data_IF_338630679680
#
_entry.id   IF_338630679680
#
_cell.length_a   1.000
_cell.length_b   1.000
_cell.length_c   1.000
_cell.angle_alpha   90.00
_cell.angle_beta   90.00
_cell.angle_gamma   90.00
#
_symmetry.space_group_name_H-M   'P 1'
#
loop_
_entity.id
_entity.type
_entity.pdbx_description
1 polymer ?
#
# COMPACT_ATOMS: atom_id res chain seq x y z
N UNK A 1 -19.85 14.27 32.79
CA UNK A 1 -19.44 15.47 32.63
C UNK A 1 -18.74 14.86 30.68
N UNK A 2 -19.03 14.05 29.75
CA UNK A 2 -18.42 13.66 28.61
C UNK A 2 -17.51 15.09 27.81
N UNK A 3 -16.58 14.41 27.59
CA UNK A 3 -15.59 15.07 26.91
C UNK A 3 -15.27 13.50 25.71
N UNK A 4 -16.03 14.15 24.71
CA UNK A 4 -15.95 13.22 22.94
C UNK A 4 -14.06 13.95 22.74
N UNK A 5 -14.07 12.74 22.31
CA UNK A 5 -12.56 12.61 21.13
C UNK A 5 -13.46 11.87 20.00
N UNK A 6 -13.77 12.68 19.47
CA UNK A 6 -13.79 12.32 18.06
C UNK A 6 -12.91 12.82 17.10
N UNK A 7 -11.89 11.95 17.45
CA UNK A 7 -10.88 12.06 16.54
C UNK A 7 -11.15 10.98 14.98
N UNK A 8 -11.65 12.66 14.51
CA UNK A 8 -11.44 11.73 12.99
C UNK A 8 -10.11 11.21 12.75
N UNK A 9 -9.52 10.12 11.98
CA UNK A 9 -8.04 10.07 11.66
C UNK A 9 -7.97 11.38 10.56
N UNK A 10 -7.93 12.42 10.76
CA UNK A 10 -7.54 13.34 9.53
C UNK A 10 -6.42 12.33 8.83
N UNK A 11 -6.93 12.42 7.47
CA UNK A 11 -5.71 11.88 7.04
C UNK A 11 -5.34 12.79 6.15
N UNK A 12 -3.79 13.19 6.34
CA UNK A 12 -3.57 14.62 5.79
C UNK A 12 -3.37 14.61 4.03
N UNK A 13 -4.04 15.05 3.43
CA UNK A 13 -4.51 15.73 1.73
C UNK A 13 -3.24 15.16 1.06
N UNK A 14 -1.80 16.01 2.13
CA UNK A 14 -0.61 15.56 1.46
C UNK A 14 -0.45 14.23 1.37
N UNK A 15 -0.72 13.40 2.57
CA UNK A 15 -0.57 11.50 2.32
C UNK A 15 -1.14 11.20 0.89
N UNK A 16 -2.84 11.67 0.92
CA UNK A 16 -3.57 11.19 0.06
C UNK A 16 -3.10 11.28 -1.35
N UNK A 17 -2.32 12.71 -1.90
CA UNK A 17 -1.06 13.31 -2.81
C UNK A 17 0.11 11.97 -3.12
N UNK A 18 0.60 11.93 -2.11
CA UNK A 18 1.95 11.16 -1.66
C UNK A 18 1.37 9.74 -2.39
N UNK A 19 0.50 8.97 -1.89
CA UNK A 19 -0.10 7.31 -2.29
C UNK A 19 0.04 7.67 -3.64
N UNK A 20 -0.88 8.56 -3.65
CA UNK A 20 -1.52 8.67 -5.49
C UNK A 20 -0.41 8.90 -6.22
N UNK A 21 0.39 9.46 -6.30
CA UNK A 21 1.97 9.95 -6.66
C UNK A 21 2.54 8.53 -7.09
N UNK A 22 2.49 7.58 -6.16
CA UNK A 22 2.86 6.33 -6.28
C UNK A 22 2.44 5.80 -7.97
N UNK A 23 4.14 5.24 -8.30
CA UNK A 23 3.81 4.15 -9.51
C UNK A 23 3.17 3.05 -10.09
N UNK A 24 1.89 3.07 -10.86
CA UNK A 24 0.90 1.85 -10.81
C UNK A 24 1.35 0.89 -11.38
N UNK A 25 2.96 0.90 -12.26
CA UNK A 25 3.73 -0.26 -13.06
C UNK A 25 5.05 0.27 -12.88
N UNK A 26 5.58 -0.89 -12.68
CA UNK A 26 6.67 -0.70 -13.12
C UNK A 26 7.82 -0.86 -13.80
N UNK A 27 8.69 -0.46 -14.18
CA UNK A 27 9.66 -0.32 -15.19
C UNK A 27 11.12 -0.71 -14.80
N UNK A 28 11.07 -2.23 -15.45
CA UNK A 28 11.61 -3.26 -15.58
C UNK A 28 12.75 -3.59 -16.81
N UNK A 29 14.23 -3.01 -16.65
CA UNK A 29 15.08 -3.29 -17.11
C UNK A 29 16.05 -4.24 -17.68
N UNK A 30 16.22 -5.11 -18.30
CA UNK A 30 16.47 -6.61 -18.71
C UNK A 30 16.90 -7.16 -19.79
N UNK A 31 18.15 -7.90 -20.37
CA UNK A 31 18.59 -7.83 -21.35
C UNK A 31 18.49 -7.08 -22.63
N UNK A 32 19.02 -5.45 -22.10
CA UNK A 32 18.73 -5.05 -23.17
C UNK A 32 17.17 -4.24 -23.67
N UNK A 33 16.38 -4.91 -22.57
CA UNK A 33 14.53 -4.62 -23.11
C UNK A 33 14.37 -3.78 -21.69
N UNK A 34 13.38 -2.93 -21.81
CA UNK A 34 12.45 -2.64 -20.95
C UNK A 34 11.13 -3.13 -21.03
N UNK A 35 10.27 -3.67 -20.01
CA UNK A 35 9.09 -4.20 -19.83
C UNK A 35 8.87 -3.73 -18.74
N UNK A 36 7.27 -3.45 -18.33
CA UNK A 36 5.83 -3.12 -17.46
C UNK A 36 5.90 -3.97 -16.85
N UNK A 37 5.79 -4.24 -15.18
CA UNK A 37 5.32 -5.18 -14.60
C UNK A 37 4.31 -4.75 -13.50
N UNK A 38 3.39 -5.41 -12.89
CA UNK A 38 2.41 -4.97 -11.62
C UNK A 38 3.56 -4.52 -10.80
N UNK A 39 2.80 -3.16 -10.29
CA UNK A 39 3.76 -3.11 -8.50
C UNK A 39 3.38 -4.09 -7.41
N UNK A 40 2.31 -4.96 -7.61
CA UNK A 40 2.06 -5.75 -6.72
C UNK A 40 2.85 -7.38 -7.04
N UNK A 41 3.48 -7.61 -8.44
CA UNK A 41 4.36 -8.66 -8.92
C UNK A 41 5.40 -8.55 -8.06
N UNK A 42 5.81 -10.38 -7.55
CA UNK A 42 6.85 -10.50 -6.31
C UNK A 42 7.98 -10.53 -7.61
N UNK A 43 7.55 -11.32 -9.06
CA UNK A 43 8.52 -11.95 -9.99
C UNK A 43 7.56 -11.66 -11.31
N UNK A 44 8.37 -11.38 -12.76
CA UNK A 44 8.29 -11.22 -13.87
C UNK A 44 9.16 -12.31 -14.35
N UNK A 45 8.47 -12.09 -15.63
CA UNK A 45 9.06 -13.39 -16.74
C UNK A 45 9.82 -12.19 -18.09
N UNK A 46 10.93 -12.10 -18.10
CA UNK A 46 11.76 -11.14 -19.37
C UNK A 46 11.17 -11.94 -20.26
N UNK A 47 11.00 -11.00 -21.53
CA UNK A 47 9.78 -11.24 -22.78
C UNK A 47 11.47 -11.94 -23.62
N UNK A 48 12.06 -11.41 -23.73
CA UNK A 48 13.48 -11.74 -24.91
C UNK A 48 14.22 -13.16 -24.08
N UNK A 49 14.33 -13.34 -22.95
CA UNK A 49 15.29 -14.56 -22.62
C UNK A 49 14.39 -15.43 -21.58
N UNK A 50 13.35 -15.29 -21.16
CA UNK A 50 11.99 -15.95 -20.26
C UNK A 50 13.04 -15.95 -18.96
N UNK A 51 13.67 -15.70 -18.63
CA UNK A 51 14.36 -15.78 -17.07
C UNK A 51 12.80 -14.80 -16.30
N UNK A 52 13.44 -15.85 -15.05
CA UNK A 52 12.31 -15.55 -14.06
C UNK A 52 13.19 -14.43 -13.31
N UNK A 53 12.60 -13.08 -12.79
CA UNK A 53 12.99 -11.81 -12.65
C UNK A 53 12.40 -11.40 -11.10
N UNK A 54 12.96 -11.68 -9.92
CA UNK A 54 12.69 -10.95 -8.48
C UNK A 54 12.78 -9.55 -8.77
N UNK A 55 11.54 -8.68 -8.72
CA UNK A 55 10.92 -7.69 -8.97
C UNK A 55 11.56 -6.46 -8.35
N UNK A 56 11.56 -7.07 -6.85
CA UNK A 56 11.98 -5.94 -5.60
C UNK A 56 13.08 -6.22 -5.64
N UNK A 57 14.08 -6.57 -6.50
CA UNK A 57 16.10 -6.39 -6.57
C UNK A 57 15.98 -5.23 -7.88
N UNK A 58 15.26 -4.65 -8.03
CA UNK A 58 15.38 -3.66 -9.35
C UNK A 58 14.60 -2.18 -8.97
N UNK A 59 14.11 -2.05 -7.79
CA UNK A 59 13.51 -1.30 -7.40
C UNK A 59 14.68 -0.07 -6.10
N UNK A 60 14.50 1.00 -6.74
CA UNK A 60 15.38 1.96 -5.78
C UNK A 60 14.24 2.81 -5.53
N UNK A 61 13.21 3.33 -5.36
CA UNK A 61 12.21 4.13 -5.28
C UNK A 61 10.99 3.11 -4.57
N UNK A 62 10.46 4.14 -3.52
CA UNK A 62 9.20 3.63 -2.76
C UNK A 62 8.13 3.38 -3.94
N UNK A 63 7.22 1.99 -3.52
CA UNK A 63 6.61 1.28 -3.92
C UNK A 63 5.38 1.18 -3.76
N UNK A 64 4.09 1.16 -4.17
CA UNK A 64 2.82 0.63 -3.55
C UNK A 64 2.68 -0.67 -2.33
N UNK A 65 3.53 -1.21 -2.57
CA UNK A 65 3.79 -2.72 -1.52
C UNK A 65 4.53 -2.03 -0.39
N UNK A 66 5.23 -0.99 -0.33
CA UNK A 66 5.60 0.13 0.95
C UNK A 66 4.60 0.27 1.89
N UNK A 67 3.19 1.11 0.89
CA UNK A 67 1.78 0.87 1.70
C UNK A 67 1.58 0.16 2.49
N UNK A 68 1.54 -0.89 1.75
CA UNK A 68 0.47 -2.12 2.75
C UNK A 68 1.36 -2.46 3.92
N UNK A 69 2.68 -2.65 3.48
CA UNK A 69 3.78 -3.15 4.49
C UNK A 69 3.91 -2.06 5.53
N UNK A 70 3.71 -0.73 5.73
CA UNK A 70 3.52 0.09 6.40
C UNK A 70 1.93 -0.10 7.16
N UNK A 71 0.85 -0.47 6.13
CA UNK A 71 -0.71 -0.28 7.05
C UNK A 71 -0.76 -1.62 7.93
N UNK A 72 0.17 -2.80 7.20
CA UNK A 72 -0.15 -4.17 8.00
C UNK A 72 0.66 -3.94 9.51
N UNK A 73 1.89 -3.14 9.23
CA UNK A 73 2.30 -3.02 10.51
C UNK A 73 1.96 -2.22 11.56
N UNK A 74 1.05 -1.13 11.36
CA UNK A 74 0.28 -0.29 11.76
C UNK A 74 -0.99 -1.39 12.43
N UNK A 75 -1.61 -2.26 11.53
CA UNK A 75 -2.56 -2.96 12.07
C UNK A 75 -2.17 -4.17 13.52
N UNK A 76 -0.88 -4.31 13.21
CA UNK A 76 -0.32 -5.69 14.32
C UNK A 76 0.23 -4.86 14.94
N UNK A 77 0.23 -3.13 15.48
CA UNK A 77 0.01 -2.61 16.80
C UNK A 77 -0.92 -2.90 17.87
N UNK A 78 -1.27 -3.47 19.31
CA UNK A 78 -2.35 -3.70 20.29
C UNK A 78 -3.00 -2.67 19.83
N UNK A 79 -3.28 -1.10 19.46
CA UNK A 79 -3.78 -0.30 19.58
C UNK A 79 -5.25 -0.05 18.18
N UNK A 80 -3.97 -0.81 17.10
CA UNK A 80 -5.07 -0.46 16.05
C UNK A 80 -6.30 -1.44 15.95
N UNK A 81 -6.04 -2.61 16.20
CA UNK A 81 -7.65 -3.41 16.54
C UNK A 81 -8.77 -2.95 17.29
N UNK A 82 -8.75 -1.95 17.96
CA UNK A 82 -9.80 -1.45 18.48
C UNK A 82 -10.00 -0.19 17.87
N UNK A 83 -8.85 0.95 17.10
CA UNK A 83 -9.66 1.71 16.13
C UNK A 83 -10.23 1.08 15.12
N UNK A 84 -10.19 -0.37 14.26
CA UNK A 84 -10.42 -1.32 13.61
C UNK A 84 -11.85 -1.75 14.32
N UNK A 85 -11.84 -2.01 15.26
CA UNK A 85 -13.36 -2.36 15.74
C UNK A 85 -14.71 -1.38 15.86
N UNK A 86 -13.99 -0.68 16.55
CA UNK A 86 -14.55 0.33 16.75
C UNK A 86 -15.12 1.62 15.55
N UNK A 87 -14.67 1.26 14.54
CA UNK A 87 -15.05 1.89 13.29
C UNK A 87 -15.93 0.89 12.48
N UNK A 88 -16.14 -0.22 12.21
CA UNK A 88 -16.76 -2.12 12.23
C UNK A 88 -18.02 -0.96 12.99
N UNK A 89 -18.05 -1.02 14.04
CA UNK A 89 -19.55 -1.12 15.09
C UNK A 89 -20.41 0.46 14.33
N UNK A 90 -19.40 1.37 14.16
CA UNK A 90 -19.79 3.11 13.56
C UNK A 90 -20.64 2.79 12.35
N UNK A 91 -19.81 1.92 11.04
CA UNK A 91 -20.25 1.80 10.10
C UNK A 91 -21.60 0.68 10.65
N UNK A 92 -21.51 -0.27 11.03
CA UNK A 92 -22.66 -0.93 11.36
C UNK A 92 -24.33 -0.62 11.80
N UNK A 93 -23.91 0.54 12.66
CA UNK A 93 -24.91 1.67 13.29
C UNK A 93 -25.09 2.51 11.98
N UNK A 94 -24.32 2.91 10.75
CA UNK A 94 -24.85 4.13 10.03
C UNK A 94 -25.82 3.15 9.12
N UNK A 95 -26.04 1.51 8.89
CA UNK A 95 -26.50 0.69 7.72
C UNK A 95 -28.11 0.85 8.20
N UNK A 96 -28.42 1.05 9.23
CA UNK A 96 -29.55 0.97 10.14
C UNK A 96 -30.57 2.45 10.01
#
# INVERSE_FOLDING_TARGET
MSTQLTAEVEVPQALLEAIASLPTAREVAHCGTTFTASPFDIYATCPACRTRLKLRSFGAVAEIQDVFDAVFAWMNQPGAAEVAQKRREEIAEDTD
#
